data_IF_111100083047
#
_entry.id   IF_111100083047
#
_cell.length_a   1.000
_cell.length_b   1.000
_cell.length_c   1.000
_cell.angle_alpha   90.00
_cell.angle_beta   90.00
_cell.angle_gamma   90.00
#
_symmetry.space_group_name_H-M   'P 1'
#
loop_
_entity.id
_entity.type
_entity.pdbx_description
1 polymer ?
#
# COMPACT_ATOMS: atom_id res chain seq x y z
N UNK A 1 -11.49 3.82 -18.62
CA UNK A 1 -11.07 4.91 -18.57
C UNK A 1 -10.98 6.16 -17.54
N UNK A 2 -9.57 6.70 -17.16
CA UNK A 2 -9.42 7.54 -16.36
C UNK A 2 -10.52 8.47 -15.37
N UNK A 3 -11.49 8.70 -16.17
CA UNK A 3 -12.51 9.74 -15.48
C UNK A 3 -13.67 8.80 -15.25
N UNK A 4 -13.71 7.19 -15.40
CA UNK A 4 -14.27 6.44 -14.72
C UNK A 4 -15.16 6.88 -13.05
N UNK A 5 -16.16 6.92 -12.39
CA UNK A 5 -16.19 7.54 -11.42
C UNK A 5 -15.78 6.24 -10.36
N UNK A 6 -15.81 4.94 -10.89
CA UNK A 6 -14.89 3.75 -9.66
C UNK A 6 -13.49 4.07 -10.01
N UNK A 7 -12.67 5.11 -10.47
CA UNK A 7 -11.37 5.60 -9.73
C UNK A 7 -11.67 6.73 -8.89
N UNK A 8 -12.23 7.88 -9.31
CA UNK A 8 -12.66 8.32 -8.06
C UNK A 8 -12.75 7.84 -6.91
N UNK A 9 -13.64 6.79 -6.58
CA UNK A 9 -14.38 6.05 -5.74
C UNK A 9 -13.07 5.56 -5.17
N UNK A 10 -12.35 4.47 -5.81
CA UNK A 10 -10.82 3.68 -5.23
C UNK A 10 -9.80 4.98 -4.98
N UNK A 11 -9.83 6.38 -5.62
CA UNK A 11 -8.72 7.09 -4.92
C UNK A 11 -9.34 7.53 -3.32
N UNK A 12 -10.42 7.91 -3.17
CA UNK A 12 -11.07 8.68 -2.11
C UNK A 12 -11.08 7.50 -0.97
N UNK A 13 -11.67 6.65 -1.30
CA UNK A 13 -12.00 5.36 -0.17
C UNK A 13 -10.81 4.15 0.17
N UNK A 14 -10.08 4.00 -0.96
CA UNK A 14 -8.88 3.02 -1.19
C UNK A 14 -9.71 1.74 -0.47
N UNK A 15 -9.00 1.04 0.52
CA UNK A 15 -9.05 -0.42 0.96
C UNK A 15 -10.64 0.04 1.98
N UNK A 16 -10.65 0.86 2.62
CA UNK A 16 -12.41 1.17 3.17
C UNK A 16 -13.59 0.53 2.25
N UNK A 17 -13.58 0.45 0.90
CA UNK A 17 -14.38 0.21 -0.17
C UNK A 17 -13.94 -1.56 -0.14
N UNK A 18 -15.27 -2.35 0.41
CA UNK A 18 -15.15 -3.54 0.53
C UNK A 18 -15.00 -4.31 -1.13
N UNK A 19 -15.10 -4.30 -2.10
CA UNK A 19 -14.33 -4.88 -3.47
C UNK A 19 -13.03 -4.68 -3.38
N UNK A 20 -12.93 -3.27 -3.44
CA UNK A 20 -11.40 -3.26 -3.59
C UNK A 20 -10.68 -3.90 -2.32
N UNK A 21 -10.93 -4.01 -1.12
CA UNK A 21 -10.50 -4.74 -0.34
C UNK A 21 -10.05 -5.94 -0.16
N UNK A 22 -11.61 -6.76 -0.70
CA UNK A 22 -11.19 -7.96 -1.61
C UNK A 22 -10.33 -8.51 -2.34
N UNK A 23 -10.41 -7.78 -3.53
CA UNK A 23 -9.05 -7.72 -4.62
C UNK A 23 -8.06 -7.71 -3.69
N UNK A 24 -7.66 -6.70 -2.87
CA UNK A 24 -6.48 -6.61 -2.41
C UNK A 24 -5.95 -7.94 -1.61
N UNK A 25 -6.94 -8.29 -0.14
CA UNK A 25 -6.23 -9.25 0.28
C UNK A 25 -5.91 -10.48 -0.07
N UNK A 26 -7.23 -11.14 -2.00
CA UNK A 26 -6.71 -12.22 -2.43
C UNK A 26 -5.42 -12.01 -3.18
N UNK A 27 -4.83 -11.27 -3.98
CA UNK A 27 -4.12 -10.16 -4.95
C UNK A 27 -2.40 -10.42 -3.82
N UNK A 28 -2.43 -9.87 -2.56
CA UNK A 28 -1.33 -10.46 -1.73
C UNK A 28 -1.23 -11.85 -0.87
N UNK A 29 -2.11 -12.60 -1.08
CA UNK A 29 -2.32 -13.71 -0.50
C UNK A 29 -1.70 -14.21 -1.58
N UNK A 30 -2.37 -13.97 -2.80
CA UNK A 30 -1.17 -14.94 -4.25
C UNK A 30 0.03 -14.81 -4.14
N UNK A 31 0.29 -13.42 -3.62
CA UNK A 31 1.45 -12.58 -4.08
C UNK A 31 2.63 -13.19 -3.24
N UNK A 32 2.51 -13.93 -1.87
CA UNK A 32 3.62 -14.05 -0.84
C UNK A 32 3.74 -15.71 -1.65
N UNK A 33 3.14 -16.21 -1.66
CA UNK A 33 3.26 -17.52 -2.32
C UNK A 33 4.45 -17.47 -3.61
N UNK A 34 3.83 -16.88 -4.46
CA UNK A 34 4.40 -16.41 -5.67
C UNK A 34 5.71 -15.83 -5.86
N UNK A 35 6.32 -14.57 -4.91
CA UNK A 35 7.69 -14.29 -4.65
C UNK A 35 8.61 -15.71 -3.68
N UNK A 36 8.10 -16.44 -3.09
CA UNK A 36 9.12 -17.52 -2.77
C UNK A 36 9.19 -18.36 -3.90
N UNK A 37 8.17 -19.13 -4.75
CA UNK A 37 8.53 -19.90 -5.84
C UNK A 37 9.38 -19.24 -6.61
N UNK A 38 9.48 -17.53 -6.67
CA UNK A 38 10.36 -17.21 -8.07
C UNK A 38 11.76 -16.92 -7.13
N UNK A 39 12.09 -17.30 -5.84
CA UNK A 39 13.39 -16.65 -5.39
C UNK A 39 13.54 -15.06 -5.03
N UNK A 40 12.46 -14.71 -4.51
CA UNK A 40 12.61 -13.45 -4.28
C UNK A 40 13.31 -13.07 -2.81
N UNK A 41 14.57 -12.64 -2.71
CA UNK A 41 14.81 -12.69 -1.48
C UNK A 41 14.36 -11.70 0.24
N UNK A 42 14.08 -13.10 1.07
CA UNK A 42 13.70 -12.59 2.63
C UNK A 42 13.35 -11.17 2.73
N UNK A 43 14.40 -9.92 2.48
CA UNK A 43 13.56 -8.52 2.47
C UNK A 43 12.76 -8.51 1.61
N UNK A 44 12.37 -9.02 0.74
CA UNK A 44 10.96 -8.68 -0.41
C UNK A 44 10.11 -9.08 -0.26
N UNK A 45 10.22 -10.58 1.05
CA UNK A 45 9.16 -11.25 1.08
C UNK A 45 8.62 -10.68 2.51
N UNK A 46 9.51 -10.60 3.73
CA UNK A 46 9.49 -9.89 4.64
C UNK A 46 8.75 -8.59 4.51
N UNK A 47 9.04 -7.52 3.65
CA UNK A 47 8.23 -6.41 3.11
C UNK A 47 6.84 -6.25 2.71
N UNK A 48 6.86 -7.49 1.79
CA UNK A 48 5.17 -7.40 1.25
C UNK A 48 4.63 -8.30 2.42
N UNK A 49 4.70 -8.97 3.58
CA UNK A 49 4.64 -9.71 4.57
C UNK A 49 4.02 -8.53 5.67
N UNK A 50 5.16 -7.54 5.96
CA UNK A 50 4.30 -6.46 7.04
C UNK A 50 3.38 -5.39 6.22
N UNK A 51 3.62 -5.19 5.30
CA UNK A 51 2.59 -4.50 3.99
C UNK A 51 1.30 -4.94 4.85
N UNK A 52 1.03 -6.29 3.47
CA UNK A 52 0.12 -7.46 4.21
C UNK A 52 -0.84 -7.12 5.80
N UNK A 53 0.41 -7.14 6.63
CA UNK A 53 -0.69 -6.99 8.39
C UNK A 53 -0.94 -5.86 8.40
N UNK A 54 -0.05 -4.70 7.91
CA UNK A 54 0.08 -3.34 8.12
C UNK A 54 -1.65 -2.57 7.61
N UNK A 55 -1.83 -2.83 6.52
CA UNK A 55 -2.78 -2.51 5.26
C UNK A 55 -3.99 -3.10 5.44
N UNK A 56 -3.42 -4.28 4.49
CA UNK A 56 -4.42 -5.01 3.19
C UNK A 56 -5.42 -5.93 4.83
N UNK A 57 -4.98 -6.72 5.35
CA UNK A 57 -5.29 -7.11 6.43
C UNK A 57 -6.15 -6.74 7.05
N UNK A 58 -5.73 -4.66 7.57
CA UNK A 58 -6.74 -4.06 8.18
C UNK A 58 -7.56 -3.47 7.68
N UNK A 59 -7.86 -3.40 5.89
CA UNK A 59 -8.94 -2.66 5.12
C UNK A 59 -8.29 -1.37 5.31
N UNK A 60 -6.76 -0.88 5.40
CA UNK A 60 -6.49 0.33 5.27
C UNK A 60 -5.31 0.37 4.42
N UNK A 61 -4.81 1.60 4.09
CA UNK A 61 -3.83 2.05 2.96
C UNK A 61 -2.79 3.06 3.08
N UNK A 62 -1.56 2.92 2.41
CA UNK A 62 -0.87 3.83 3.22
C UNK A 62 -1.47 5.37 3.09
N UNK A 63 -2.47 5.83 2.46
CA UNK A 63 -2.91 7.42 2.57
C UNK A 63 -3.45 7.05 3.84
N UNK A 64 -4.11 6.59 4.70
CA UNK A 64 -4.57 6.31 5.94
C UNK A 64 -3.35 6.93 7.14
N UNK A 65 -1.86 7.15 6.81
CA UNK A 65 -1.31 6.93 7.65
C UNK A 65 -0.64 8.62 7.74
N UNK A 66 -1.51 9.51 7.27
CA UNK A 66 -1.35 10.60 7.07
C UNK A 66 -0.20 11.37 7.54
N UNK A 67 0.75 12.39 7.36
CA UNK A 67 2.04 13.12 7.79
C UNK A 67 0.98 13.98 8.44
N UNK A 68 2.23 14.90 9.05
CA UNK A 68 1.74 15.69 10.35
C UNK A 68 1.61 16.83 9.34
N UNK A 69 0.40 17.74 9.73
CA UNK A 69 0.44 19.10 8.88
C UNK A 69 1.78 19.89 8.67
N UNK A 70 2.35 20.15 9.10
CA UNK A 70 3.69 20.78 9.23
C UNK A 70 4.94 19.64 8.02
N UNK A 71 4.89 18.64 7.82
CA UNK A 71 5.81 17.47 7.09
C UNK A 71 5.75 17.84 5.24
N UNK A 72 4.36 18.20 5.17
CA UNK A 72 4.05 18.20 3.45
C UNK A 72 4.34 19.50 3.13
N UNK A 73 4.31 20.28 4.14
CA UNK A 73 4.81 21.85 3.95
C UNK A 73 6.42 22.00 4.09
N UNK A 74 7.08 21.34 4.49
CA UNK A 74 8.51 20.89 4.12
C UNK A 74 9.04 20.09 3.37
N UNK A 75 9.05 20.85 1.91
CA UNK A 75 9.07 20.22 0.66
C UNK A 75 10.95 19.32 1.11
N UNK A 76 11.54 19.22 1.51
CA UNK A 76 12.85 18.40 2.43
C UNK A 76 11.98 17.14 2.91
N UNK A 77 10.86 16.74 3.66
CA UNK A 77 10.85 15.67 4.17
C UNK A 77 10.36 14.65 2.42
N UNK A 78 9.62 15.15 1.32
CA UNK A 78 9.00 14.60 0.73
C UNK A 78 10.85 13.68 -0.27
N UNK A 79 11.57 14.50 -0.32
CA UNK A 79 12.64 13.78 -0.53
C UNK A 79 13.37 12.90 0.14
N UNK A 80 13.44 12.73 1.87
CA UNK A 80 13.70 11.89 2.83
C UNK A 80 12.95 11.08 2.47
N UNK A 81 11.84 10.88 2.80
CA UNK A 81 10.45 9.74 2.49
C UNK A 81 11.45 8.45 1.48
N UNK A 82 12.07 9.44 0.53
CA UNK A 82 12.78 8.37 -0.63
C UNK A 82 13.67 7.49 -0.39
N UNK A 83 14.58 7.89 0.93
CA UNK A 83 15.87 7.52 1.67
C UNK A 83 15.89 6.35 2.58
N UNK A 84 14.36 6.49 3.66
CA UNK A 84 14.31 5.77 4.60
C UNK A 84 13.78 4.09 4.24
N UNK A 85 13.54 3.95 3.04
CA UNK A 85 13.39 2.47 2.70
C UNK A 85 14.36 1.39 2.01
N UNK A 86 15.89 2.01 2.74
CA UNK A 86 16.75 1.39 2.41
C UNK A 86 16.84 0.27 3.18
#
# INVERSE_FOLDING_TARGET
APRNPLWTAAAREGLADPELRAAAVTCFGAALPALERMGASDAVRDTVAAFTDRYVARGRCPADDLPEPGDLTDLSLLTEQKAASA
#
